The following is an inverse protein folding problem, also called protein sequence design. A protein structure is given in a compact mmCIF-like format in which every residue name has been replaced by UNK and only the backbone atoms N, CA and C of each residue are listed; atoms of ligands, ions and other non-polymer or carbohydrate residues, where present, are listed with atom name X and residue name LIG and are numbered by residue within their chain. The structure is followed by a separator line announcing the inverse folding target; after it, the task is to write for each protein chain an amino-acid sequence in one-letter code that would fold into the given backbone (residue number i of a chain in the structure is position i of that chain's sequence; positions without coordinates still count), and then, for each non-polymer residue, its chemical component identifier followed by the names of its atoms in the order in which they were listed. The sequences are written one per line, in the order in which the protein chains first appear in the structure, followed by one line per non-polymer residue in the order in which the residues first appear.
data_IF_717175099902
#
_entry.id   IF_717175099902
#
_cell.length_a   1.000
_cell.length_b   1.000
_cell.length_c   1.000
_cell.angle_alpha   90.00
_cell.angle_beta   90.00
_cell.angle_gamma   90.00
#
_symmetry.space_group_name_H-M   'P 1'
#
loop_
_entity.id
_entity.type
_entity.pdbx_description
1 polymer ?
#
# COMPACT_ATOMS: atom_id res chain seq x y z
N UNK A 1 14.05 5.40 -21.28
CA UNK A 1 14.29 6.20 -21.83
C UNK A 1 12.72 6.90 -21.84
N UNK A 2 11.90 6.32 -22.12
CA UNK A 2 10.54 6.56 -22.16
C UNK A 2 9.99 7.10 -20.94
N UNK A 3 10.77 6.39 -19.57
CA UNK A 3 9.73 6.96 -18.69
C UNK A 3 10.44 7.71 -17.63
N UNK A 4 12.03 8.57 -18.22
CA UNK A 4 12.44 9.36 -17.62
C UNK A 4 11.80 10.61 -17.26
N UNK A 5 11.58 11.35 -17.69
CA UNK A 5 10.24 12.39 -17.29
C UNK A 5 8.98 12.43 -16.29
N UNK A 6 8.69 11.51 -16.40
CA UNK A 6 7.65 10.63 -15.34
C UNK A 6 8.41 10.21 -13.75
N UNK A 7 9.36 9.65 -14.08
CA UNK A 7 9.68 9.51 -12.82
C UNK A 7 11.20 10.82 -12.32
N UNK A 8 11.30 11.86 -13.08
CA UNK A 8 11.89 12.84 -12.46
C UNK A 8 10.38 13.84 -11.74
N UNK A 9 9.54 13.62 -12.60
CA UNK A 9 8.47 14.40 -11.79
C UNK A 9 7.96 13.88 -10.83
N UNK A 10 7.87 13.29 -10.29
CA UNK A 10 7.53 11.78 -9.63
C UNK A 10 8.43 12.08 -8.00
N UNK A 11 9.79 11.78 -8.46
CA UNK A 11 10.67 12.14 -7.77
C UNK A 11 10.92 13.37 -6.94
N UNK A 12 10.62 14.28 -8.22
CA UNK A 12 10.70 15.82 -7.15
C UNK A 12 9.65 16.15 -6.62
N UNK A 13 8.43 15.83 -7.24
CA UNK A 13 7.14 15.69 -6.57
C UNK A 13 7.38 14.90 -4.94
N UNK A 14 7.88 14.00 -4.78
CA UNK A 14 7.47 13.19 -3.54
C UNK A 14 9.03 13.79 -2.82
N UNK A 15 9.75 14.53 -2.89
CA UNK A 15 10.94 15.08 -2.47
C UNK A 15 10.19 16.40 -1.81
N UNK A 16 9.65 17.36 -2.80
CA UNK A 16 8.43 18.29 -2.12
C UNK A 16 7.15 17.85 -0.94
N UNK A 17 6.77 17.25 -1.07
CA UNK A 17 6.04 16.27 -0.80
C UNK A 17 6.74 15.76 0.92
N UNK A 18 7.62 15.24 1.13
CA UNK A 18 8.76 14.64 2.17
C UNK A 18 8.72 15.54 2.75
N UNK A 19 8.81 17.09 2.14
CA UNK A 19 9.77 17.78 3.07
C UNK A 19 8.30 18.92 3.45
N UNK A 20 7.26 18.97 3.25
CA UNK A 20 6.32 19.91 3.35
C UNK A 20 5.55 19.91 4.78
N UNK A 21 5.07 20.13 5.98
CA UNK A 21 4.58 19.75 6.78
C UNK A 21 3.03 19.98 6.13
N UNK A 22 2.07 20.91 5.92
CA UNK A 22 1.05 20.46 5.80
C UNK A 22 0.65 19.55 5.00
N UNK A 23 1.67 18.80 4.24
CA UNK A 23 1.45 17.47 3.75
C UNK A 23 1.69 16.36 4.94
N UNK A 24 2.26 16.42 5.57
CA UNK A 24 2.32 15.41 6.23
C UNK A 24 1.35 15.72 7.65
N UNK A 25 0.59 16.61 8.10
CA UNK A 25 -0.35 17.04 8.42
C UNK A 25 -1.73 16.32 7.95
N UNK A 26 -1.88 16.82 6.49
CA UNK A 26 -2.97 16.05 5.78
C UNK A 26 -2.89 14.26 5.86
N UNK A 27 -1.52 13.42 5.52
CA UNK A 27 -1.57 12.47 5.62
C UNK A 27 -2.22 11.74 7.32
N UNK A 28 -1.28 12.25 8.26
CA UNK A 28 -1.65 11.93 9.35
C UNK A 28 -3.07 11.80 10.12
N UNK A 29 -3.90 13.12 9.61
CA UNK A 29 -5.28 13.05 9.74
C UNK A 29 -6.28 12.09 9.09
N UNK A 30 -5.58 11.83 7.66
CA UNK A 30 -6.53 10.67 6.77
C UNK A 30 -6.01 9.43 7.52
N UNK A 31 -4.63 9.37 8.18
CA UNK A 31 -4.22 8.05 8.86
C UNK A 31 -5.23 7.75 10.48
N UNK A 32 -5.24 8.78 10.84
CA UNK A 32 -6.51 8.70 11.91
C UNK A 32 -8.03 8.15 11.68
N UNK A 33 -8.22 9.66 11.15
CA UNK A 33 -9.86 9.75 10.71
C UNK A 33 -10.32 8.67 8.87
N UNK A 34 -9.54 8.22 8.86
CA UNK A 34 -9.78 6.96 7.46
C UNK A 34 -9.30 5.76 7.62
N UNK A 35 -7.82 5.41 7.91
CA UNK A 35 -7.37 4.77 7.99
C UNK A 35 -7.43 3.71 8.95
N UNK A 36 -7.91 4.71 10.16
CA UNK A 36 -8.19 3.78 11.70
C UNK A 36 -7.06 3.66 12.74
N UNK A 37 -6.07 4.78 12.68
CA UNK A 37 -4.80 4.35 13.31
C UNK A 37 -4.62 5.14 14.09
N UNK A 38 -3.33 4.76 15.72
CA UNK A 38 -2.82 3.80 15.42
C UNK A 38 -3.72 2.27 15.88
N UNK A 39 -3.05 1.19 14.82
CA UNK A 39 -3.20 -0.05 15.16
C UNK A 39 -2.82 -0.45 16.07
N UNK A 40 -3.66 -1.74 16.72
CA UNK A 40 -3.06 -2.08 18.02
C UNK A 40 -1.88 -2.94 18.07
N UNK A 41 -0.70 -2.72 19.04
CA UNK A 41 -0.70 -4.10 19.45
C UNK A 41 -0.79 -4.66 20.69
N UNK A 42 -1.54 -6.29 20.01
CA UNK A 42 -1.94 -7.21 20.87
C UNK A 42 -1.10 -8.09 21.84
N UNK A 43 -1.53 -8.29 22.66
CA UNK A 43 -0.70 -9.32 23.41
C UNK A 43 -1.42 -10.81 23.28
N UNK A 44 -1.08 -11.74 23.03
CA UNK A 44 -1.48 -13.17 22.54
C UNK A 44 -1.22 -14.24 23.77
N UNK A 45 -2.17 -13.74 24.57
CA UNK A 45 -2.18 -14.57 25.93
C UNK A 45 -2.06 -16.28 26.57
N UNK A 46 -3.13 -16.51 25.05
CA UNK A 46 -3.19 -18.16 25.38
C UNK A 46 -2.08 -18.63 24.14
N UNK A 47 -1.65 -18.11 23.63
CA UNK A 47 -0.95 -18.54 22.26
C UNK A 47 0.94 -18.47 23.28
N UNK A 48 0.83 -17.57 23.84
CA UNK A 48 2.80 -17.37 24.48
C UNK A 48 2.34 -18.63 25.50
N UNK A 49 1.14 -18.21 26.21
CA UNK A 49 0.81 -19.89 27.18
C UNK A 49 0.56 -21.05 26.52
N UNK A 50 0.29 -21.03 25.73
CA UNK A 50 0.34 -22.73 25.05
C UNK A 50 1.99 -22.91 24.36
N UNK A 51 2.97 -22.03 23.97
CA UNK A 51 4.12 -22.11 23.41
C UNK A 51 4.86 -22.40 24.96
N UNK A 52 4.90 -21.88 25.71
CA UNK A 52 5.74 -22.14 26.86
C UNK A 52 6.83 -21.38 27.00
N UNK A 53 7.00 -20.06 26.63
CA UNK A 53 8.55 -19.24 26.70
C UNK A 53 8.38 -17.54 26.53
N UNK A 54 8.00 -17.70 25.37
CA UNK A 54 8.36 -15.84 24.65
C UNK A 54 6.39 -15.45 24.80
N UNK A 55 6.65 -14.45 25.25
CA UNK A 55 5.33 -13.21 25.19
C UNK A 55 5.22 -12.87 23.91
N UNK A 56 4.33 -13.09 23.22
CA UNK A 56 4.14 -12.97 22.16
C UNK A 56 3.01 -11.77 21.72
N UNK A 57 3.22 -11.17 20.90
CA UNK A 57 2.47 -9.60 20.82
C UNK A 57 2.38 -9.59 18.99
N UNK A 58 0.82 -9.17 18.61
CA UNK A 58 1.06 -9.15 16.85
C UNK A 58 0.08 -7.79 16.80
N UNK A 59 1.05 -7.15 16.26
CA UNK A 59 0.83 -5.52 15.56
C UNK A 59 -0.13 -5.98 14.12
N UNK A 60 -1.46 -4.88 14.73
CA UNK A 60 -2.63 -5.65 14.13
C UNK A 60 -3.24 -4.77 13.16
N UNK A 61 -1.93 -4.59 11.69
CA UNK A 61 -2.67 -4.25 10.87
C UNK A 61 -3.66 -4.86 9.63
N UNK A 62 -4.13 -5.82 9.82
CA UNK A 62 -5.85 -6.29 9.83
C UNK A 62 -6.66 -5.35 10.51
N UNK A 63 -7.17 -4.96 11.22
CA UNK A 63 -7.22 -3.76 11.85
C UNK A 63 -7.48 -2.07 11.15
N UNK A 64 -6.41 -2.25 9.73
CA UNK A 64 -6.67 -1.02 9.62
C UNK A 64 -7.34 -0.98 8.40
N UNK A 65 -8.05 0.12 7.77
CA UNK A 65 -9.08 0.04 7.02
C UNK A 65 -8.54 -0.63 5.34
N UNK A 66 -9.53 -1.89 4.69
CA UNK A 66 -9.36 -2.31 4.13
C UNK A 66 -8.80 -4.17 4.47
N UNK A 67 -8.24 -3.94 5.87
CA UNK A 67 -7.76 -5.15 6.19
C UNK A 67 -6.46 -5.32 6.48
N UNK A 68 -5.84 -4.27 5.57
CA UNK A 68 -4.08 -4.90 5.73
C UNK A 68 -3.69 -3.35 5.41
N UNK A 69 -1.99 -3.35 6.02
CA UNK A 69 -1.14 -2.26 5.86
C UNK A 69 -1.26 -1.30 4.60
N UNK A 70 -1.31 -2.09 3.16
CA UNK A 70 -1.61 -1.48 2.23
C UNK A 70 -1.90 -0.17 2.23
N UNK A 71 -3.06 0.30 2.74
CA UNK A 71 -3.62 1.40 2.89
C UNK A 71 -2.84 2.67 3.34
N UNK A 72 -1.68 2.23 4.14
CA UNK A 72 -0.58 3.68 4.36
C UNK A 72 -0.04 4.01 3.94
N UNK A 73 0.33 3.26 2.69
CA UNK A 73 1.16 3.74 1.57
C UNK A 73 0.08 4.35 0.66
N UNK A 74 -0.75 3.44 -0.30
CA UNK A 74 -1.60 4.04 -1.04
C UNK A 74 -2.23 5.59 -0.76
N UNK A 75 -2.58 5.78 0.32
CA UNK A 75 -3.03 7.08 0.86
C UNK A 75 -1.93 8.47 1.14
N UNK A 76 -0.82 7.45 1.03
CA UNK A 76 0.16 9.02 0.85
C UNK A 76 0.57 8.94 -0.83
N UNK A 77 0.91 7.97 -1.67
CA UNK A 77 0.61 8.14 -3.01
C UNK A 77 -0.65 8.57 -3.27
N UNK A 78 -1.69 8.75 -3.19
CA UNK A 78 -3.05 9.04 -3.28
C UNK A 78 -2.64 10.90 -3.16
N UNK A 79 -2.36 11.34 -2.05
CA UNK A 79 -1.86 12.54 -2.09
C UNK A 79 -1.38 13.57 -2.73
N UNK A 80 -0.05 12.62 -2.94
CA UNK A 80 1.01 12.72 -3.45
C UNK A 80 -0.07 12.91 -5.21
N UNK A 81 -0.26 12.13 -5.71
CA UNK A 81 -1.01 11.95 -7.16
C UNK A 81 -1.58 13.28 -7.38
N UNK A 82 -3.02 13.63 -5.93
CA UNK A 82 -3.58 15.07 -5.86
C UNK A 82 -2.37 16.29 -5.90
N UNK A 83 -1.57 16.42 -5.40
CA UNK A 83 -1.04 17.07 -5.48
C UNK A 83 0.69 17.35 -6.63
N UNK A 84 0.31 15.90 -7.50
CA UNK A 84 1.04 16.41 -8.72
C UNK A 84 -0.45 16.49 -9.50
N UNK A 85 -1.70 16.96 -9.46
CA UNK A 85 -2.46 17.02 -10.47
C UNK A 85 -2.81 15.77 -11.21
N UNK A 86 -2.31 14.54 -10.99
CA UNK A 86 -2.94 13.66 -11.63
C UNK A 86 -4.53 13.35 -11.33
N UNK A 87 -4.89 13.08 -12.44
CA UNK A 87 -6.68 12.59 -12.38
C UNK A 87 -6.93 11.00 -12.37
N UNK A 88 -6.08 9.86 -12.64
CA UNK A 88 -5.92 8.74 -12.68
C UNK A 88 -5.24 7.88 -12.15
N UNK A 89 -5.48 6.78 -11.47
CA UNK A 89 -4.28 6.15 -11.14
C UNK A 89 -4.51 4.79 -11.59
N UNK A 90 -3.60 4.04 -11.18
CA UNK A 90 -3.26 2.59 -11.69
C UNK A 90 -2.49 1.77 -11.31
N UNK A 91 -2.89 0.19 -10.62
CA UNK A 91 -2.24 -0.67 -9.71
C UNK A 91 -2.30 -1.74 -10.52
N UNK A 92 -1.17 -2.94 -10.40
CA UNK A 92 -1.50 -3.99 -9.94
C UNK A 92 -1.91 -5.02 -9.11
N UNK A 93 -2.48 -5.97 -9.40
CA UNK A 93 -2.86 -6.79 -7.64
C UNK A 93 -2.51 -8.42 -8.08
N UNK A 94 -2.14 -9.16 -7.40
CA UNK A 94 -2.58 -10.44 -7.39
C UNK A 94 -3.40 -11.00 -6.21
N UNK A 95 -2.77 -10.87 -5.28
CA UNK A 95 -3.86 -11.40 -4.13
C UNK A 95 -4.86 -10.67 -3.89
N UNK A 96 -5.16 -9.25 -4.45
CA UNK A 96 -6.18 -8.25 -4.85
C UNK A 96 -6.17 -7.38 -3.43
N UNK A 97 -5.21 -7.52 -2.48
CA UNK A 97 -5.36 -6.29 -2.05
C UNK A 97 -4.70 -4.98 -1.76
N UNK A 98 -3.43 -5.23 -2.94
CA UNK A 98 -3.04 -3.76 -3.31
C UNK A 98 -4.19 -3.04 -4.21
N UNK A 99 -5.16 -3.71 -5.17
CA UNK A 99 -5.98 -3.09 -5.54
C UNK A 99 -6.92 -2.79 -4.91
N UNK A 100 -7.88 -3.97 -3.73
CA UNK A 100 -8.72 -3.20 -3.28
C UNK A 100 -8.60 -1.89 -2.38
N UNK A 101 -7.25 -1.37 -1.78
CA UNK A 101 -6.68 -0.65 -1.27
C UNK A 101 -6.77 0.58 -2.12
N UNK A 102 -6.08 0.59 -3.36
CA UNK A 102 -6.24 1.65 -4.54
C UNK A 102 -7.10 1.88 -5.02
N UNK A 103 -8.36 0.90 -5.14
CA UNK A 103 -9.82 1.57 -5.60
C UNK A 103 -10.42 2.32 -4.07
N UNK A 104 -10.35 2.08 -3.11
CA UNK A 104 -10.86 2.43 -1.92
C UNK A 104 -10.25 4.25 -1.62
N UNK A 105 -8.73 4.31 -1.90
CA UNK A 105 -7.67 5.47 -2.36
C UNK A 105 -8.55 6.37 -3.39
N UNK A 106 -8.53 5.51 -4.50
CA UNK A 106 -9.60 6.74 -5.49
C UNK A 106 -10.75 6.60 -5.38
N UNK A 107 -11.40 6.19 -4.87
CA UNK A 107 -12.81 6.64 -4.74
C UNK A 107 -12.77 7.90 -3.80
N UNK A 108 -12.46 7.65 -2.68
CA UNK A 108 -12.19 8.86 -1.42
C UNK A 108 -11.82 9.88 -2.35
N UNK A 109 -10.56 9.86 -3.25
CA UNK A 109 -9.93 11.39 -3.92
C UNK A 109 -11.01 11.71 -4.80
N UNK A 110 -11.83 10.75 -5.65
CA UNK A 110 -12.63 11.14 -7.25
C UNK A 110 -11.82 10.96 -8.14
N UNK A 111 -10.26 9.98 -8.10
CA UNK A 111 -9.74 9.62 -9.35
C UNK A 111 -10.47 8.21 -9.92
N UNK A 112 -10.15 8.37 -11.66
CA UNK A 112 -10.16 7.32 -12.21
C UNK A 112 -9.45 5.92 -11.67
N UNK A 113 -9.60 4.82 -11.40
CA UNK A 113 -9.13 4.25 -11.09
C UNK A 113 -8.90 2.99 -12.16
N UNK A 114 -8.38 2.16 -12.62
CA UNK A 114 -7.74 0.74 -13.46
C UNK A 114 -6.99 -0.56 -12.69
N UNK A 115 -7.24 -1.27 -12.12
CA UNK A 115 -6.74 -2.20 -11.82
C UNK A 115 -6.11 -3.64 -12.44
N UNK A 116 -5.28 -3.81 -12.99
CA UNK A 116 -4.83 -5.41 -13.60
C UNK A 116 -4.54 -6.13 -12.66
N UNK A 117 -4.74 -7.23 -13.12
CA UNK A 117 -5.02 -8.64 -12.51
C UNK A 117 -4.98 -9.98 -13.01
N UNK A 118 -3.75 -10.73 -13.04
CA UNK A 118 -3.99 -11.70 -13.92
C UNK A 118 -5.15 -12.34 -13.49
N UNK A 119 -5.81 -13.12 -14.36
CA UNK A 119 -7.33 -14.10 -15.04
C UNK A 119 -7.31 -14.78 -13.68
N UNK A 120 -5.99 -15.98 -12.93
CA UNK A 120 -6.03 -16.45 -12.53
C UNK A 120 -6.08 -16.18 -11.25
N UNK A 121 -5.71 -15.47 -10.79
CA UNK A 121 -5.55 -14.31 -9.45
C UNK A 121 -6.97 -13.57 -9.33
N UNK A 122 -8.19 -13.60 -10.42
CA UNK A 122 -9.47 -13.10 -10.59
C UNK A 122 -9.93 -14.17 -10.25
N UNK A 123 -10.14 -15.43 -11.08
CA UNK A 123 -10.65 -16.33 -10.33
C UNK A 123 -10.73 -16.68 -8.63
N UNK A 124 -9.40 -17.02 -8.50
CA UNK A 124 -9.07 -17.28 -6.84
C UNK A 124 -9.39 -15.68 -5.75
N UNK A 125 -9.32 -14.74 -6.57
CA UNK A 125 -9.99 -13.57 -5.16
C UNK A 125 -10.96 -13.37 -5.50
N UNK A 126 -12.14 -13.50 -6.12
CA UNK A 126 -13.58 -12.76 -6.34
C UNK A 126 -13.97 -12.02 -5.24
N UNK A 127 -14.16 -12.53 -4.14
CA UNK A 127 -14.39 -11.09 -3.26
C UNK A 127 -13.44 -10.17 -3.39
N UNK A 128 -12.47 -10.08 -3.11
CA UNK A 128 -11.35 -8.89 -3.97
C UNK A 128 -11.86 -8.53 -5.44
N UNK A 129 -12.24 -8.51 -5.96
CA UNK A 129 -12.41 -7.99 -7.16
C UNK A 129 -13.84 -7.49 -7.05
N UNK A 130 -14.76 -8.12 -6.28
CA UNK A 130 -16.19 -7.43 -6.12
C UNK A 130 -15.86 -5.97 -5.53
N UNK A 131 -15.20 -5.87 -4.37
CA UNK A 131 -14.89 -4.99 -3.69
C UNK A 131 -14.41 -3.64 -4.63
N UNK A 132 -13.44 -4.07 -5.55
CA UNK A 132 -12.57 -2.89 -6.21
C UNK A 132 -13.89 -2.46 -7.27
N UNK A 133 -14.74 -3.37 -8.07
CA UNK A 133 -15.51 -2.63 -8.55
C UNK A 133 -16.72 -2.28 -8.27
N UNK A 134 -17.35 -2.58 -6.53
CA UNK A 134 -18.19 -1.71 -5.96
C UNK A 134 -17.85 -0.21 -5.62
N UNK A 135 -16.28 0.24 -5.92
CA UNK A 135 -15.84 1.36 -5.54
C UNK A 135 -15.24 2.27 -7.03
N UNK A 136 -15.71 1.24 -8.16
CA UNK A 136 -15.76 2.16 -9.05
C UNK A 136 -14.27 2.08 -9.86
N UNK A 137 -13.82 1.11 -9.44
CA UNK A 137 -12.51 0.39 -9.96
C UNK A 137 -12.90 -0.02 -11.34
N UNK A 138 -12.18 -0.04 -12.52
CA UNK A 138 -11.91 -0.94 -13.67
C UNK A 138 -11.00 -1.95 -13.47
N UNK A 139 -11.69 -3.41 -12.96
CA UNK A 139 -10.59 -4.22 -12.97
C UNK A 139 -10.14 -4.91 -14.55
N UNK A 140 -8.81 -5.01 -15.02
CA UNK A 140 -8.51 -5.41 -16.07
C UNK A 140 -8.56 -7.19 -16.01
N UNK A 141 -8.46 -7.90 -16.46
CA UNK A 141 -8.07 -9.09 -17.33
C UNK A 141 -6.90 -9.12 -17.57
N UNK A 142 -5.75 -9.74 -17.04
CA UNK A 142 -4.51 -9.90 -17.71
C UNK A 142 -4.62 -11.27 -18.54
N UNK A 143 -4.41 -11.61 -19.72
CA UNK A 143 -4.59 -12.82 -20.36
C UNK A 143 -3.27 -14.05 -21.27
N UNK A 144 -2.60 -12.52 -20.90
CA UNK A 144 -0.91 -12.85 -20.95
C UNK A 144 -0.11 -13.75 -20.54
N UNK A 145 0.68 -14.41 -20.82
CA UNK A 145 1.84 -15.54 -19.64
C UNK A 145 1.51 -16.09 -19.10
N UNK A 146 1.42 -16.24 -17.52
CA UNK A 146 1.38 -17.11 -16.72
C UNK A 146 -0.59 -16.85 -15.96
N UNK A 147 -0.53 -15.66 -16.69
CA UNK A 147 -2.11 -14.56 -15.88
C UNK A 147 -1.55 -14.75 -14.46
N UNK A 148 -1.11 -13.96 -13.75
CA UNK A 148 -0.63 -13.61 -12.30
C UNK A 148 0.26 -12.76 -12.64
N UNK A 149 0.18 -12.01 -11.07
CA UNK A 149 0.65 -10.83 -10.72
C UNK A 149 2.15 -9.86 -11.70
N UNK A 150 2.74 -11.25 -12.23
CA UNK A 150 4.00 -10.52 -13.15
C UNK A 150 3.39 -10.03 -14.67
N UNK A 151 2.69 -10.70 -14.87
CA UNK A 151 1.66 -10.50 -16.21
C UNK A 151 1.11 -9.10 -16.15
N UNK A 152 0.39 -8.59 -14.92
CA UNK A 152 -0.44 -7.82 -14.47
C UNK A 152 0.29 -6.51 -14.20
N UNK A 153 1.67 -6.54 -13.40
CA UNK A 153 2.87 -5.78 -13.29
C UNK A 153 3.13 -5.28 -15.11
N UNK A 154 3.35 -6.25 -15.77
CA UNK A 154 4.22 -5.67 -17.18
C UNK A 154 3.02 -4.63 -17.81
N UNK A 155 1.05 -5.24 -17.96
CA UNK A 155 0.48 -4.57 -18.60
C UNK A 155 0.13 -3.33 -17.64
N UNK A 156 0.51 -2.83 -16.67
CA UNK A 156 0.44 -1.91 -15.67
C UNK A 156 1.58 -1.33 -15.86
N UNK A 157 2.67 -1.46 -16.10
CA UNK A 157 3.96 -0.96 -16.50
C UNK A 157 3.42 -0.39 -18.32
N UNK A 158 3.33 -0.87 -19.12
CA UNK A 158 2.62 -0.11 -20.81
C UNK A 158 1.70 0.84 -20.67
N UNK A 159 0.38 0.82 -19.58
CA UNK A 159 -0.56 1.96 -19.76
C UNK A 159 0.23 3.01 -19.10
N UNK A 160 0.97 2.89 -17.91
CA UNK A 160 1.46 3.99 -17.32
C UNK A 160 2.45 4.66 -18.54
N UNK A 161 3.53 3.96 -19.34
CA UNK A 161 4.36 4.53 -20.21
C UNK A 161 3.33 5.09 -21.05
N UNK A 162 1.93 4.96 -21.56
CA UNK A 162 1.10 5.33 -22.37
C UNK A 162 0.58 6.95 -22.03
N UNK A 163 0.14 6.56 -20.56
CA UNK A 163 -0.63 7.74 -19.88
C UNK A 163 0.28 8.42 -18.59
N UNK A 164 1.15 8.73 -18.69
CA UNK A 164 1.85 9.52 -18.42
C UNK A 164 1.32 10.76 -17.68
N UNK A 165 1.21 11.68 -18.73
CA UNK A 165 0.42 12.89 -18.24
C UNK A 165 -0.37 13.05 -16.94
N UNK A 166 -1.55 12.28 -17.36
CA UNK A 166 -2.62 12.48 -16.19
C UNK A 166 -2.85 11.00 -15.33
N UNK A 167 -1.40 10.10 -15.22
CA UNK A 167 -1.74 8.79 -14.84
C UNK A 167 -0.51 8.66 -13.60
N UNK A 168 -1.13 8.35 -12.50
CA UNK A 168 -0.15 7.89 -11.30
C UNK A 168 -0.10 6.54 -11.31
N UNK A 169 1.56 5.85 -11.67
CA UNK A 169 1.28 4.47 -11.08
C UNK A 169 1.58 4.09 -9.26
N UNK A 170 0.15 3.49 -8.94
CA UNK A 170 0.22 3.23 -7.06
C UNK A 170 1.15 1.78 -6.86
N UNK A 171 2.23 2.16 -6.96
CA UNK A 171 2.93 0.55 -6.63
C UNK A 171 2.92 0.21 -5.06
N UNK A 172 2.92 -0.94 -4.70
CA UNK A 172 2.58 -1.40 -3.54
C UNK A 172 3.16 -2.06 -2.77
N UNK A 173 4.85 -2.17 -3.49
CA UNK A 173 5.47 -2.43 -3.01
C UNK A 173 7.21 -2.15 -3.21
N UNK A 174 8.12 -2.32 -2.12
CA UNK A 174 9.40 -1.36 -2.24
C UNK A 174 10.40 -2.05 -3.37
N UNK A 175 9.74 -1.90 -4.55
CA UNK A 175 10.77 -2.43 -5.69
C UNK A 175 10.66 -1.25 -6.97
N UNK A 176 11.15 -1.68 -7.91
CA UNK A 176 11.09 -0.54 -8.79
C UNK A 176 12.06 0.63 -8.99
N UNK A 177 12.08 0.89 -9.60
CA UNK A 177 12.57 2.06 -9.83
C UNK A 177 12.41 3.56 -9.35
N UNK A 178 13.57 3.98 -8.78
CA UNK A 178 13.59 5.34 -7.48
C UNK A 178 12.60 6.67 -8.64
N UNK A 179 11.58 7.26 -7.59
CA UNK A 179 11.81 7.04 -6.19
C UNK A 179 10.97 5.98 -4.99
N UNK A 180 10.13 4.97 -6.07
CA UNK A 180 9.11 3.98 -5.34
C UNK A 180 9.54 3.43 -4.02
N UNK A 181 10.77 2.91 -4.41
CA UNK A 181 11.21 2.23 -3.10
C UNK A 181 11.46 2.89 -1.79
N UNK A 182 12.24 4.17 -1.80
CA UNK A 182 12.29 5.02 -0.55
C UNK A 182 10.71 5.29 -0.37
N UNK A 183 9.94 6.04 -1.15
CA UNK A 183 8.20 6.05 -1.45
C UNK A 183 7.31 5.22 -0.27
N UNK A 184 7.65 3.69 -0.81
CA UNK A 184 7.07 3.07 -0.13
C UNK A 184 7.23 3.27 0.80
N UNK A 185 8.76 2.66 1.68
CA UNK A 185 9.62 2.67 3.00
C UNK A 185 8.93 3.70 3.98
N UNK A 186 8.56 5.19 3.13
CA UNK A 186 8.18 6.15 4.16
C UNK A 186 6.55 6.28 4.33
N UNK A 187 6.29 5.60 3.71
CA UNK A 187 4.82 5.86 3.93
C UNK A 187 4.13 4.64 5.29
N UNK A 188 5.15 3.58 4.97
CA UNK A 188 4.68 2.07 5.49
C UNK A 188 5.51 2.43 6.95
N UNK A 189 6.37 3.14 7.42
CA UNK A 189 7.37 3.47 8.33
C UNK A 189 6.09 3.72 9.75
N UNK A 190 5.18 4.31 9.67
CA UNK A 190 4.45 4.52 10.21
C UNK A 190 3.99 3.37 11.02
N UNK A 191 3.77 2.24 10.73
CA UNK A 191 3.95 0.44 11.11
C UNK A 191 4.74 0.29 12.54
N UNK A 192 6.32 0.80 12.20
CA UNK A 192 7.27 0.62 12.97
C UNK A 192 7.36 1.68 14.15
N UNK A 193 6.88 2.77 13.66
CA UNK A 193 7.03 3.69 14.59
C UNK A 193 5.88 3.61 15.62
N UNK A 194 4.87 3.19 15.16
CA UNK A 194 3.46 2.92 16.33
C UNK A 194 4.24 1.99 17.00
N UNK A 195 4.59 0.53 16.37
CA UNK A 195 4.44 -0.40 17.03
C UNK A 195 5.85 -0.42 18.23
N UNK A 196 6.88 0.39 17.85
CA UNK A 196 8.19 0.71 18.80
C UNK A 196 7.62 1.26 20.42
N UNK A 197 6.83 2.16 20.29
CA UNK A 197 6.31 3.07 21.50
C UNK A 197 4.76 2.05 21.77
N UNK A 198 4.56 1.18 21.57
CA UNK A 198 2.88 0.27 22.09
C UNK A 198 3.61 -0.62 22.60
N UNK A 199 4.53 -1.15 22.10
CA UNK A 199 5.10 -2.74 22.80
C UNK A 199 6.38 -2.09 23.90
N UNK A 200 6.81 -0.40 23.92
CA UNK A 200 7.70 -0.26 25.11
C UNK A 200 6.35 -0.08 26.20
N UNK A 201 5.68 0.59 25.84
CA UNK A 201 4.48 1.33 26.87
C UNK A 201 3.92 -0.63 27.18
N UNK A 202 3.67 -1.42 26.77
CA UNK A 202 3.43 -2.78 26.96
C UNK A 202 4.31 -3.95 27.90
N UNK A 203 5.24 -4.00 27.29
CA UNK A 203 5.88 -4.72 27.69
C UNK A 203 7.37 -4.19 28.47
N UNK A 204 7.26 -3.12 28.39
CA UNK A 204 8.32 -2.30 28.82
C UNK A 204 10.17 -2.12 28.45
N UNK A 205 10.09 -2.95 27.30
CA UNK A 205 11.27 -3.35 26.58
C UNK A 205 10.74 -3.67 25.21
N UNK A 206 12.15 -3.31 24.31
CA UNK A 206 11.88 -3.78 22.57
C UNK A 206 11.76 -5.00 22.27
N UNK A 207 11.32 -5.74 21.60
CA UNK A 207 11.24 -7.55 21.33
C UNK A 207 12.40 -7.94 20.95
N UNK A 208 13.13 -9.14 21.42
CA UNK A 208 14.11 -9.83 21.66
C UNK A 208 13.90 -10.99 19.59
N UNK A 209 12.97 -10.29 19.26
CA UNK A 209 12.31 -10.76 17.75
C UNK A 209 11.47 -10.19 17.62
N UNK A 210 11.76 -9.97 15.89
CA UNK A 210 10.37 -9.59 15.00
C UNK A 210 10.22 -10.52 13.51
N UNK A 211 9.05 -10.94 13.71
CA UNK A 211 8.31 -11.72 12.62
C UNK A 211 7.77 -10.77 11.47
N UNK A 212 7.76 -11.11 10.00
CA UNK A 212 7.18 -10.70 9.48
C UNK A 212 7.03 -11.40 7.83
N UNK A 213 5.96 -11.30 7.74
CA UNK A 213 5.54 -12.42 6.18
C UNK A 213 6.08 -11.35 4.67
N UNK A 214 6.89 -11.76 4.21
CA UNK A 214 7.54 -11.11 2.75
C UNK A 214 7.07 -11.52 1.97
N UNK A 215 5.84 -10.95 1.25
CA UNK A 215 5.87 -11.21 -0.23
C UNK A 215 6.42 -10.01 -1.07
N UNK A 216 6.38 -8.79 -1.59
CA UNK A 216 6.80 -7.54 -2.05
C UNK A 216 7.80 -7.09 -0.94
N UNK A 217 7.85 -7.64 0.05
CA UNK A 217 8.50 -7.00 1.83
C UNK A 217 7.92 -5.48 2.27
N UNK A 218 6.63 -5.20 1.60
CA UNK A 218 6.13 -3.50 1.38
C UNK A 218 5.73 -3.58 3.59
N UNK A 219 5.78 -4.48 4.19
CA UNK A 219 5.24 -4.34 5.75
C UNK A 219 6.80 -4.99 6.59
N UNK A 220 8.01 -5.03 5.92
CA UNK A 220 8.94 -5.64 6.66
C UNK A 220 10.19 -4.35 6.40
N UNK A 221 10.27 -3.46 6.47
CA UNK A 221 10.56 -2.31 5.91
C UNK A 221 10.42 -1.03 6.83
#
# INVERSE_FOLDING_TARGET
EILHSTIEELTAGFRACKNDPAFWQEYQQLMREYSGRPTPVTYLANLSRQLGGARIYVKREDLSHTGSHKINNVMGQGLLCKRLGKTRVIAETGAGQQGFATATMAAKFGFRCRIYMGAVDIARQRPNVFWMENLGAEVVSVEDGQRTLKDAINEAMRDWATNMADTHYVLGTACGAHPFPEMVSWFQSIIGLEAREQILAAAGKLPDRVYACVGGGSKAI
#
